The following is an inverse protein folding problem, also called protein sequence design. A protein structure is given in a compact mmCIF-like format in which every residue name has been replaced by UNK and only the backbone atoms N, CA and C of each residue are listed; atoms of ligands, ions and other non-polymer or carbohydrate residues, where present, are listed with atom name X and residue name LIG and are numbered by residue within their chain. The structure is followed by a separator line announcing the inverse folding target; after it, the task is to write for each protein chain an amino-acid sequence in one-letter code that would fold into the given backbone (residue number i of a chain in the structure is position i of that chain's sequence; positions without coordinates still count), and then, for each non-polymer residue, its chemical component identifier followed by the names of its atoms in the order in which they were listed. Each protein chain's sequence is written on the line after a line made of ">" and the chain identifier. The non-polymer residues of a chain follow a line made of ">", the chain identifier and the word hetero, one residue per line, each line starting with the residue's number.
data_IF_627134220698
#
_entry.id   IF_627134220698
#
_cell.length_a   1.000
_cell.length_b   1.000
_cell.length_c   1.000
_cell.angle_alpha   90.00
_cell.angle_beta   90.00
_cell.angle_gamma   90.00
#
_symmetry.space_group_name_H-M   'P 1'
#
loop_
_entity.id
_entity.type
_entity.pdbx_description
1 polymer ?
#
# COMPACT_ATOMS: atom_id res chain seq x y z
N UNK A 1 3.25 16.17 42.04
CA UNK A 1 3.79 16.10 42.71
C UNK A 1 3.03 17.24 43.68
N UNK A 2 2.91 16.71 45.10
CA UNK A 2 2.20 17.36 46.35
C UNK A 2 3.26 18.05 46.95
N UNK A 3 3.66 19.06 47.24
CA UNK A 3 4.29 19.41 47.94
C UNK A 3 3.02 20.07 49.74
N UNK A 4 3.85 19.59 50.37
CA UNK A 4 3.05 20.41 51.84
C UNK A 4 3.70 21.41 52.00
N UNK A 5 3.46 22.62 52.23
CA UNK A 5 4.01 23.68 52.66
C UNK A 5 3.21 24.04 53.98
N UNK A 6 4.25 24.05 54.82
CA UNK A 6 3.72 24.33 56.11
C UNK A 6 4.25 25.80 56.49
N UNK A 7 2.98 26.84 57.12
CA UNK A 7 2.90 28.25 57.14
C UNK A 7 2.74 28.50 58.46
N UNK A 8 3.75 28.58 59.34
CA UNK A 8 3.42 28.52 60.56
C UNK A 8 4.38 29.74 61.10
N UNK A 9 3.97 30.80 62.22
CA UNK A 9 4.92 31.46 62.54
C UNK A 9 5.91 30.92 63.89
N UNK A 10 5.53 29.63 64.50
CA UNK A 10 6.47 28.92 65.42
C UNK A 10 6.27 26.94 64.93
N UNK A 11 7.40 26.18 64.69
CA UNK A 11 6.97 25.07 64.63
C UNK A 11 7.84 24.31 65.98
N UNK A 12 6.85 23.71 67.13
CA UNK A 12 7.35 23.21 68.15
C UNK A 12 7.62 21.56 67.91
N UNK A 13 8.43 21.02 68.04
CA UNK A 13 8.38 19.63 68.60
C UNK A 13 9.19 19.09 69.87
N UNK A 14 8.28 18.67 70.56
CA UNK A 14 8.64 18.60 72.01
C UNK A 14 8.74 16.33 72.17
N UNK A 15 9.72 16.31 71.30
CA UNK A 15 9.96 14.73 71.41
C UNK A 15 11.24 14.63 71.84
N UNK A 16 11.78 13.50 72.82
CA UNK A 16 13.14 13.27 73.21
C UNK A 16 14.22 12.96 72.33
N UNK A 17 13.60 12.91 71.02
CA UNK A 17 14.76 12.89 69.74
C UNK A 17 13.85 12.81 68.64
N UNK A 18 14.05 13.78 67.80
CA UNK A 18 13.77 13.89 66.12
C UNK A 18 14.15 13.81 65.29
N UNK A 19 14.04 13.49 63.90
CA UNK A 19 14.93 13.61 62.97
C UNK A 19 13.92 14.17 61.41
N UNK A 20 14.93 15.26 61.11
CA UNK A 20 14.11 15.65 59.81
C UNK A 20 14.83 15.22 58.65
N UNK A 21 14.23 14.98 57.70
CA UNK A 21 14.62 14.46 56.53
C UNK A 21 13.95 14.41 55.13
N UNK A 22 14.38 15.38 53.89
CA UNK A 22 13.69 15.71 52.53
C UNK A 22 14.02 14.46 51.52
N UNK A 23 13.00 14.11 51.16
CA UNK A 23 12.94 12.83 49.86
C UNK A 23 13.59 13.22 48.93
N UNK A 24 13.78 14.50 48.47
CA UNK A 24 13.81 14.96 46.95
C UNK A 24 14.65 16.15 47.07
N UNK A 25 15.39 16.95 48.03
CA UNK A 25 16.54 17.70 47.96
C UNK A 25 16.53 18.59 49.14
N UNK A 26 16.59 19.81 49.17
CA UNK A 26 17.06 20.79 50.16
C UNK A 26 15.70 20.55 51.26
N UNK A 27 16.00 20.75 52.08
CA UNK A 27 15.32 21.25 53.12
C UNK A 27 15.39 22.82 53.71
N UNK A 28 14.76 23.44 53.16
CA UNK A 28 15.07 25.05 53.24
C UNK A 28 13.56 25.46 53.94
N UNK A 29 14.39 25.91 55.08
CA UNK A 29 13.75 26.56 56.71
C UNK A 29 13.31 27.95 56.50
N UNK A 30 12.74 28.48 56.14
CA UNK A 30 11.65 29.75 56.26
C UNK A 30 11.56 30.58 57.72
N UNK A 31 12.13 31.20 58.57
CA UNK A 31 11.68 32.35 59.08
C UNK A 31 11.60 33.42 58.79
N UNK A 32 10.39 34.37 59.36
CA UNK A 32 11.00 35.78 59.03
C UNK A 32 10.85 36.58 59.88
N UNK A 33 12.34 36.18 61.20
CA UNK A 33 12.85 36.69 62.22
C UNK A 33 14.31 35.59 62.27
N UNK A 34 13.83 34.83 63.15
CA UNK A 34 14.94 33.74 63.61
C UNK A 34 14.36 32.11 63.74
N UNK A 35 15.33 31.08 63.34
CA UNK A 35 15.12 29.83 63.61
C UNK A 35 16.28 29.46 64.71
N UNK A 36 15.11 29.04 65.36
CA UNK A 36 16.49 28.87 67.15
C UNK A 36 16.30 27.15 67.27
N UNK A 37 16.92 26.61 67.30
CA UNK A 37 17.24 24.59 67.19
C UNK A 37 17.83 24.73 68.67
N UNK A 38 17.29 24.93 69.69
CA UNK A 38 17.38 24.43 70.91
C UNK A 38 17.59 22.95 71.27
N UNK A 39 18.25 22.02 71.41
CA UNK A 39 18.41 20.71 72.06
C UNK A 39 19.16 20.60 73.75
N UNK A 40 18.51 20.03 74.64
CA UNK A 40 19.46 19.98 75.98
C UNK A 40 20.44 18.92 75.88
N UNK A 41 20.84 18.24 74.48
CA UNK A 41 21.92 17.89 73.90
C UNK A 41 22.62 18.64 72.62
N UNK A 42 24.15 17.90 72.26
CA UNK A 42 24.81 18.97 71.43
C UNK A 42 23.90 18.38 69.73
N UNK A 43 23.65 19.33 69.23
CA UNK A 43 23.11 19.06 68.05
C UNK A 43 24.36 18.48 66.85
N UNK A 44 24.19 17.27 66.68
CA UNK A 44 24.66 16.63 65.43
C UNK A 44 23.76 17.23 63.97
N UNK A 45 25.06 17.59 63.22
CA UNK A 45 24.75 17.66 61.90
C UNK A 45 25.28 16.44 61.02
N UNK A 46 24.85 15.47 60.59
CA UNK A 46 25.36 14.60 59.07
C UNK A 46 24.74 14.93 58.31
N UNK A 47 25.61 14.46 57.38
CA UNK A 47 25.25 14.82 55.71
C UNK A 47 24.57 13.10 55.24
N UNK A 48 23.26 13.52 55.25
CA UNK A 48 22.78 12.11 54.62
C UNK A 48 23.14 12.48 53.12
N UNK A 49 23.40 11.24 52.65
CA UNK A 49 23.65 11.18 51.01
C UNK A 49 22.41 9.85 50.63
N UNK A 50 21.35 10.40 49.91
CA UNK A 50 20.50 9.90 49.53
C UNK A 50 21.14 8.61 48.67
N UNK A 51 20.49 7.05 48.68
CA UNK A 51 21.11 6.03 47.65
C UNK A 51 20.63 6.66 46.46
N UNK A 52 21.53 6.50 45.68
CA UNK A 52 21.63 6.51 44.37
C UNK A 52 20.42 5.77 43.80
N UNK A 53 19.50 6.90 43.28
CA UNK A 53 18.28 5.84 42.44
C UNK A 53 18.59 5.56 40.89
N UNK A 54 19.33 4.17 41.30
CA UNK A 54 19.76 3.91 39.89
C UNK A 54 20.04 2.72 40.17
N UNK A 55 19.60 1.83 40.19
CA UNK A 55 19.36 0.07 40.06
C UNK A 55 19.72 -0.46 38.73
N UNK A 56 20.93 -0.10 38.48
CA UNK A 56 20.70 -1.77 37.02
C UNK A 56 20.20 -3.24 37.35
N UNK A 57 20.31 -3.38 38.92
CA UNK A 57 19.44 -4.49 38.99
C UNK A 57 18.13 -5.30 38.28
N UNK A 58 17.13 -3.64 37.85
CA UNK A 58 15.97 -4.11 37.23
C UNK A 58 16.09 -3.98 35.41
N UNK A 59 16.26 -4.49 35.07
CA UNK A 59 15.93 -4.14 33.50
C UNK A 59 15.02 -5.03 32.91
N UNK A 60 14.67 -5.12 31.51
CA UNK A 60 14.47 -5.80 30.69
C UNK A 60 15.13 -6.90 30.01
N UNK A 61 15.07 -8.11 29.84
CA UNK A 61 16.01 -8.88 28.72
C UNK A 61 15.51 -9.08 27.74
N UNK A 62 14.06 -9.75 27.46
CA UNK A 62 13.09 -10.33 26.70
C UNK A 62 11.94 -9.58 26.76
N UNK A 63 11.40 -9.40 25.36
CA UNK A 63 10.63 -8.92 24.90
C UNK A 63 9.83 -9.78 23.24
N UNK A 64 8.35 -10.56 24.02
CA UNK A 64 7.53 -11.48 22.86
C UNK A 64 7.13 -10.77 22.62
N UNK A 65 6.16 -10.81 21.14
CA UNK A 65 5.07 -10.86 20.64
C UNK A 65 4.05 -12.21 21.39
N UNK A 66 2.60 -11.33 21.82
CA UNK A 66 1.74 -12.23 21.97
C UNK A 66 0.78 -12.70 20.82
N UNK A 67 0.37 -11.80 20.47
CA UNK A 67 -0.77 -12.08 19.76
C UNK A 67 -0.20 -12.83 18.51
N UNK A 68 -0.85 -13.68 17.76
CA UNK A 68 -0.89 -14.67 16.96
C UNK A 68 -0.58 -13.47 15.48
N UNK A 69 0.39 -14.11 14.67
CA UNK A 69 0.81 -13.56 13.62
C UNK A 69 0.13 -14.09 12.60
N UNK A 70 0.03 -13.45 11.35
CA UNK A 70 -0.17 -13.97 10.07
C UNK A 70 0.70 -14.53 9.42
N UNK A 71 0.05 -15.16 8.46
CA UNK A 71 1.08 -15.08 6.67
C UNK A 71 1.25 -14.49 5.72
N UNK A 72 2.30 -14.16 5.24
CA UNK A 72 2.70 -13.47 3.94
C UNK A 72 3.87 -13.86 3.78
N UNK A 73 4.48 -12.83 2.67
CA UNK A 73 5.53 -12.61 1.91
C UNK A 73 6.44 -11.56 2.79
N UNK A 74 7.79 -11.78 2.80
CA UNK A 74 8.65 -11.12 3.65
C UNK A 74 9.49 -10.25 2.43
N UNK A 75 10.76 -9.31 2.63
CA UNK A 75 11.17 -8.15 1.91
C UNK A 75 11.93 -9.27 0.35
N UNK A 76 12.11 -10.57 1.02
CA UNK A 76 13.19 -11.35 -0.11
C UNK A 76 11.80 -11.80 -0.94
N UNK A 77 10.49 -12.42 -0.74
CA UNK A 77 9.89 -12.54 -1.34
C UNK A 77 9.78 -14.16 -2.02
N UNK A 78 11.21 -14.53 -1.81
CA UNK A 78 11.20 -16.20 -2.03
C UNK A 78 11.05 -17.02 -0.96
N UNK A 79 10.52 -18.45 -1.39
CA UNK A 79 10.36 -19.12 -0.15
C UNK A 79 9.10 -19.26 -0.11
N UNK A 80 8.92 -19.96 1.10
CA UNK A 80 7.85 -20.33 2.36
C UNK A 80 7.10 -19.08 3.04
N UNK A 81 5.52 -19.06 3.11
CA UNK A 81 4.81 -17.95 3.75
C UNK A 81 5.94 -17.38 4.77
N UNK A 82 5.90 -16.56 5.82
CA UNK A 82 6.74 -16.09 7.69
C UNK A 82 5.69 -15.92 7.99
N UNK A 83 5.39 -15.65 9.07
CA UNK A 83 4.72 -15.52 10.35
C UNK A 83 5.21 -13.66 10.50
N UNK A 84 4.31 -12.53 10.24
CA UNK A 84 4.19 -11.56 11.01
C UNK A 84 3.19 -10.45 10.91
N UNK A 85 2.97 -8.98 11.13
CA UNK A 85 2.05 -8.24 12.06
C UNK A 85 1.64 -7.69 10.13
N UNK A 86 0.18 -7.75 10.05
CA UNK A 86 -0.78 -6.83 8.91
C UNK A 86 -1.06 -5.35 9.52
N UNK A 87 -0.65 -4.50 8.52
CA UNK A 87 -1.87 -3.24 8.61
C UNK A 87 -2.97 -3.00 9.47
N UNK A 88 -3.62 -1.68 10.10
CA UNK A 88 -4.61 -2.70 10.93
C UNK A 88 -4.82 -3.15 11.84
N UNK A 89 -3.70 -4.12 12.39
CA UNK A 89 -3.69 -5.12 13.64
C UNK A 89 -3.77 -4.73 14.52
N UNK A 90 -3.85 -5.24 15.62
CA UNK A 90 -3.54 -4.72 16.99
C UNK A 90 -3.19 -6.25 17.69
N UNK A 91 -1.70 -5.38 18.44
CA UNK A 91 -0.50 -6.38 18.52
C UNK A 91 -0.20 -6.31 19.61
N UNK A 92 0.01 -7.75 21.33
CA UNK A 92 0.49 -7.00 22.12
C UNK A 92 1.80 -7.85 22.55
N UNK A 93 2.63 -6.65 22.87
CA UNK A 93 3.83 -6.86 23.36
C UNK A 93 4.27 -7.28 24.79
N UNK A 94 5.33 -8.20 25.53
CA UNK A 94 4.99 -8.63 26.78
C UNK A 94 6.61 -8.44 27.11
N UNK A 95 6.78 -7.77 28.31
CA UNK A 95 8.41 -7.96 28.93
C UNK A 95 8.14 -8.98 29.04
N UNK A 96 9.11 -10.27 29.05
CA UNK A 96 9.03 -11.70 29.07
C UNK A 96 10.18 -12.07 30.44
N UNK A 97 11.04 -11.48 30.27
CA UNK A 97 12.44 -11.84 30.67
C UNK A 97 13.22 -10.43 30.84
N UNK A 98 13.69 -10.28 32.51
CA UNK A 98 14.43 -9.91 32.69
C UNK A 98 15.52 -9.73 33.82
N UNK A 99 16.52 -8.78 33.39
CA UNK A 99 18.39 -9.14 33.50
C UNK A 99 18.32 -9.77 34.90
N UNK A 100 19.19 -10.70 35.13
CA UNK A 100 19.88 -11.59 36.39
C UNK A 100 18.49 -12.43 37.05
N UNK A 101 17.55 -12.33 36.36
CA UNK A 101 16.64 -12.82 37.17
C UNK A 101 15.70 -12.47 38.18
N UNK A 102 15.89 -10.14 38.31
CA UNK A 102 15.16 -10.08 39.27
C UNK A 102 14.01 -9.32 38.53
N UNK A 103 12.38 -9.52 38.64
CA UNK A 103 11.38 -9.26 38.22
C UNK A 103 11.30 -7.76 38.94
N UNK A 104 11.21 -6.29 38.20
CA UNK A 104 10.83 -5.16 38.66
C UNK A 104 9.58 -5.27 39.66
N UNK A 105 9.42 -4.37 40.79
CA UNK A 105 8.06 -4.41 42.02
C UNK A 105 7.15 -3.92 41.73
N UNK A 106 7.34 -2.53 40.80
CA UNK A 106 6.60 -1.89 40.01
C UNK A 106 6.69 -2.13 38.46
N UNK A 107 5.81 -2.62 37.59
CA UNK A 107 5.57 -2.65 35.90
C UNK A 107 5.36 -1.20 35.47
N UNK A 108 5.28 -0.37 36.09
CA UNK A 108 4.70 0.74 35.77
C UNK A 108 6.22 1.64 35.21
N UNK A 109 7.16 1.24 35.82
CA UNK A 109 8.87 1.69 35.51
C UNK A 109 9.31 1.22 34.20
N UNK A 110 8.36 -0.29 33.00
CA UNK A 110 8.49 0.11 32.32
C UNK A 110 8.34 0.36 31.03
N UNK A 111 8.64 1.16 30.56
CA UNK A 111 8.61 2.20 29.22
C UNK A 111 8.40 1.51 27.73
N UNK A 112 8.37 1.98 26.94
CA UNK A 112 7.96 1.13 25.75
C UNK A 112 8.51 2.04 24.89
N UNK A 113 9.07 2.00 23.68
CA UNK A 113 9.89 2.30 22.32
C UNK A 113 9.24 1.06 21.08
N UNK A 114 9.59 1.87 20.01
CA UNK A 114 9.59 1.52 18.76
C UNK A 114 10.94 2.33 17.63
N UNK A 115 11.10 1.43 16.18
CA UNK A 115 11.95 1.89 15.40
C UNK A 115 11.53 0.81 14.24
N UNK A 116 11.90 1.02 13.05
CA UNK A 116 11.73 1.15 11.93
C UNK A 116 12.44 1.82 10.58
N UNK A 117 13.25 1.10 9.70
CA UNK A 117 13.71 1.58 8.72
C UNK A 117 12.39 2.81 7.83
N UNK A 118 12.74 3.84 7.87
CA UNK A 118 11.48 4.57 6.84
C UNK A 118 12.23 4.78 5.31
N UNK A 119 11.02 5.70 4.76
CA UNK A 119 11.78 5.59 3.51
C UNK A 119 13.42 6.82 2.93
N UNK A 120 13.29 7.76 4.15
CA UNK A 120 13.75 8.82 4.16
C UNK A 120 14.66 8.69 5.69
N UNK A 121 15.21 7.37 6.01
CA UNK A 121 16.08 6.67 7.18
C UNK A 121 15.38 5.90 8.29
N UNK A 122 15.68 5.83 9.54
CA UNK A 122 15.58 5.29 10.53
C UNK A 122 14.30 6.14 10.94
N UNK A 123 13.09 5.82 11.78
CA UNK A 123 11.69 6.44 12.05
C UNK A 123 12.08 5.18 12.91
N UNK A 124 12.05 6.29 14.37
CA UNK A 124 12.15 6.07 15.96
C UNK A 124 11.30 6.99 16.81
N UNK A 125 10.22 6.61 18.15
CA UNK A 125 9.78 6.98 18.91
C UNK A 125 9.56 6.66 20.15
N UNK A 126 9.64 6.98 21.41
CA UNK A 126 8.82 6.22 22.55
C UNK A 126 7.08 6.48 22.09
N UNK A 127 6.56 5.39 23.00
CA UNK A 127 5.28 5.03 23.04
C UNK A 127 4.79 6.10 24.00
N UNK A 128 4.69 7.41 24.47
CA UNK A 128 4.82 7.80 25.59
C UNK A 128 2.99 7.70 26.43
N UNK A 129 3.28 7.86 27.63
CA UNK A 129 2.05 7.31 28.42
C UNK A 129 1.58 6.13 28.75
N UNK A 130 2.21 4.63 27.81
CA UNK A 130 2.24 3.66 27.53
C UNK A 130 3.26 2.82 28.49
N UNK A 131 2.88 2.81 30.08
CA UNK A 131 4.06 2.00 31.06
C UNK A 131 3.20 0.24 31.20
N UNK A 132 4.64 -0.79 31.32
CA UNK A 132 3.44 -1.52 32.50
C UNK A 132 4.33 -2.99 31.77
N UNK A 133 4.12 -4.23 32.10
CA UNK A 133 4.99 -5.36 31.59
C UNK A 133 4.17 -5.73 29.98
N UNK A 134 2.99 -5.04 29.78
CA UNK A 134 2.30 -5.40 28.66
C UNK A 134 1.98 -4.17 27.85
N UNK A 135 2.37 -3.77 26.46
CA UNK A 135 1.81 -3.03 25.42
C UNK A 135 0.63 -3.46 24.44
N UNK A 136 -0.19 -2.40 24.15
CA UNK A 136 -0.90 -2.51 23.17
C UNK A 136 -0.59 -2.10 21.68
N UNK A 137 -0.06 -2.47 20.46
CA UNK A 137 0.08 -1.21 19.53
C UNK A 137 -0.85 -1.95 18.19
N UNK A 138 -1.18 -0.35 18.27
CA UNK A 138 -2.43 -0.69 16.58
C UNK A 138 -1.16 -0.36 15.25
N UNK A 139 -1.24 -1.01 14.02
CA UNK A 139 -0.85 -0.11 13.43
C UNK A 139 -1.01 -0.09 11.78
N UNK A 140 -1.20 1.29 12.44
CA UNK A 140 -1.90 2.71 11.72
C UNK A 140 -1.02 3.43 10.30
N UNK A 141 -0.08 3.53 10.65
CA UNK A 141 1.23 3.97 9.86
C UNK A 141 1.71 2.66 8.40
N UNK A 142 1.00 3.53 7.39
CA UNK A 142 1.40 2.52 5.94
C UNK A 142 2.39 2.76 5.51
N UNK A 143 3.10 3.33 6.24
CA UNK A 143 4.60 3.55 6.31
C UNK A 143 5.50 2.03 6.76
N UNK A 144 5.01 1.70 7.55
CA UNK A 144 5.62 0.50 8.22
C UNK A 144 5.60 -1.00 7.24
N UNK A 145 4.19 -0.93 6.47
CA UNK A 145 4.31 -2.14 6.06
C UNK A 145 5.51 -2.37 4.86
N UNK A 146 5.97 -3.53 4.33
CA UNK A 146 7.14 -4.16 3.77
C UNK A 146 7.93 -4.09 4.96
N UNK A 147 8.58 -3.87 6.39
CA UNK A 147 9.54 -3.21 6.87
C UNK A 147 9.56 -4.17 8.65
N UNK A 148 10.41 -4.41 8.95
CA UNK A 148 10.79 -4.65 10.26
C UNK A 148 10.77 -3.88 11.48
N UNK A 149 9.55 -4.01 12.21
CA UNK A 149 9.09 -3.39 13.46
C UNK A 149 9.87 -3.49 14.63
N UNK A 150 10.73 -3.05 14.97
CA UNK A 150 11.60 -3.62 16.46
C UNK A 150 11.20 -2.49 17.68
N UNK A 151 10.32 -3.30 18.40
CA UNK A 151 9.30 -3.01 19.50
C UNK A 151 10.46 -3.61 21.34
N UNK A 152 11.07 -1.81 21.56
CA UNK A 152 12.19 -1.96 22.95
C UNK A 152 11.06 -2.44 23.90
N UNK A 153 11.52 -2.53 25.15
CA UNK A 153 10.79 -2.60 26.35
C UNK A 153 11.88 -2.27 27.52
N UNK A 154 11.75 -1.00 27.98
CA UNK A 154 13.12 -0.44 29.46
C UNK A 154 12.73 -0.09 30.09
N UNK A 155 13.80 0.04 31.27
CA UNK A 155 13.71 0.89 33.11
C UNK A 155 14.42 2.14 32.92
N UNK A 156 15.51 1.61 32.29
CA UNK A 156 17.15 2.73 32.61
C UNK A 156 17.24 3.50 31.45
N UNK A 157 17.50 2.41 29.86
CA UNK A 157 17.47 3.50 29.16
C UNK A 157 17.27 2.10 27.69
N UNK A 158 16.89 2.22 26.42
CA UNK A 158 16.57 1.61 25.10
C UNK A 158 17.56 0.67 25.33
N UNK A 159 19.03 1.09 24.90
CA UNK A 159 20.23 0.60 24.71
C UNK A 159 20.42 -0.50 25.64
N UNK A 160 19.87 -0.49 26.84
CA UNK A 160 20.38 -1.77 27.94
C UNK A 160 18.94 -2.01 27.99
N UNK A 161 17.79 -1.92 27.94
CA UNK A 161 16.55 -2.82 27.50
C UNK A 161 16.53 -4.03 26.82
N UNK A 162 15.58 -4.54 26.49
CA UNK A 162 14.97 -6.06 25.83
C UNK A 162 13.93 -4.86 24.51
N UNK A 163 14.13 -6.04 23.65
CA UNK A 163 13.60 -5.88 22.27
C UNK A 163 13.26 -6.84 21.61
N UNK A 164 11.85 -6.95 20.61
CA UNK A 164 11.76 -7.58 19.63
C UNK A 164 11.41 -7.16 18.49
N UNK A 165 12.16 -7.78 17.60
CA UNK A 165 11.84 -7.41 16.20
C UNK A 165 10.94 -8.83 15.39
N UNK A 166 10.36 -7.54 14.61
CA UNK A 166 8.83 -8.72 13.46
C UNK A 166 8.71 -7.86 12.33
N UNK A 167 8.52 -8.77 11.42
CA UNK A 167 8.00 -8.38 10.05
C UNK A 167 6.75 -7.91 9.72
N UNK A 168 6.31 -6.39 9.28
CA UNK A 168 5.08 -5.68 8.99
C UNK A 168 5.32 -6.72 7.42
N UNK A 169 3.82 -7.62 6.93
CA UNK A 169 3.71 -7.42 5.81
C UNK A 169 3.50 -6.26 4.68
N UNK A 170 3.95 -6.20 3.52
CA UNK A 170 3.13 -5.36 2.12
C UNK A 170 1.52 -5.67 2.49
N UNK A 171 0.88 -4.13 2.31
CA UNK A 171 -0.37 -4.84 2.17
C UNK A 171 -1.08 -6.08 0.93
N UNK A 172 -0.46 -6.21 0.18
CA UNK A 172 -0.83 -7.48 -0.64
C UNK A 172 0.27 -8.10 -0.67
N UNK A 173 -0.24 -9.01 0.77
CA UNK A 173 0.48 -9.95 1.58
C UNK A 173 1.15 -10.92 0.62
N UNK A 174 0.62 -11.52 -0.19
CA UNK A 174 0.34 -13.03 -0.59
C UNK A 174 1.14 -12.92 -2.07
N UNK A 175 1.14 -11.38 -2.42
CA UNK A 175 2.16 -10.99 -3.71
C UNK A 175 4.06 -10.53 -3.09
N UNK A 176 4.49 -11.17 -4.16
CA UNK A 176 5.86 -11.27 -3.74
C UNK A 176 6.77 -10.22 -3.98
N UNK A 177 7.25 -9.38 -3.68
CA UNK A 177 7.91 -7.97 -4.11
C UNK A 177 8.98 -8.27 -4.92
N UNK A 178 9.49 -9.36 -5.04
CA UNK A 178 10.49 -9.47 -6.09
C UNK A 178 10.13 -10.17 -7.30
N UNK A 179 8.72 -10.53 -7.58
CA UNK A 179 7.92 -10.88 -8.71
C UNK A 179 7.23 -9.58 -9.09
N UNK A 180 6.50 -8.92 -8.45
CA UNK A 180 6.66 -7.45 -8.79
C UNK A 180 7.40 -6.89 -9.68
N UNK A 181 8.84 -6.25 -8.84
CA UNK A 181 9.66 -5.66 -9.55
C UNK A 181 10.52 -6.68 -10.38
N UNK A 182 10.42 -7.14 -10.85
CA UNK A 182 10.96 -7.95 -11.98
C UNK A 182 9.55 -8.22 -13.42
N UNK A 183 8.47 -8.20 -12.80
CA UNK A 183 7.66 -8.01 -13.72
C UNK A 183 7.42 -6.26 -14.24
N UNK A 184 7.49 -5.78 -13.57
CA UNK A 184 7.44 -4.22 -13.75
C UNK A 184 8.44 -3.48 -14.58
N UNK A 185 9.97 -4.31 -13.88
CA UNK A 185 10.96 -3.85 -15.24
C UNK A 185 10.76 -4.25 -16.40
N UNK A 186 10.16 -5.43 -16.89
CA UNK A 186 9.79 -5.84 -18.22
C UNK A 186 8.70 -5.44 -18.76
N UNK A 187 8.20 -4.56 -18.01
CA UNK A 187 7.07 -3.91 -18.98
C UNK A 187 7.54 -2.16 -18.87
N UNK A 188 8.73 -1.81 -18.01
CA UNK A 188 9.30 -0.81 -18.16
C UNK A 188 10.11 -0.62 -19.30
N UNK A 189 10.70 -1.85 -19.90
CA UNK A 189 11.81 -2.16 -21.18
C UNK A 189 10.31 -2.28 -22.37
N UNK A 190 9.15 -3.27 -22.41
CA UNK A 190 8.48 -3.35 -22.99
C UNK A 190 6.45 -3.05 -22.83
N UNK A 191 6.45 -1.93 -23.10
CA UNK A 191 4.96 -1.38 -22.77
C UNK A 191 3.94 -2.50 -22.52
N UNK A 192 4.27 -2.84 -24.00
CA UNK A 192 2.91 -3.87 -24.65
C UNK A 192 2.61 -5.12 -24.02
N UNK A 193 3.76 -5.43 -22.77
CA UNK A 193 3.61 -6.67 -21.78
C UNK A 193 2.35 -6.42 -20.63
N UNK A 194 1.52 -5.07 -20.36
CA UNK A 194 0.38 -4.79 -19.68
C UNK A 194 -0.58 -5.87 -20.16
N UNK A 195 -1.03 -6.82 -19.27
CA UNK A 195 -2.16 -7.89 -19.84
C UNK A 195 -2.93 -7.61 -18.50
N UNK A 196 -4.70 -7.99 -19.30
CA UNK A 196 -5.65 -8.32 -18.02
C UNK A 196 -6.06 -9.58 -17.87
N UNK A 197 -5.46 -10.24 -18.60
CA UNK A 197 -5.74 -11.68 -18.93
C UNK A 197 -6.94 -12.07 -19.72
N UNK A 198 -7.96 -12.86 -19.12
CA UNK A 198 -8.82 -13.02 -19.76
C UNK A 198 -10.15 -11.93 -18.79
N UNK A 199 -9.84 -11.24 -18.07
CA UNK A 199 -10.93 -10.51 -17.05
C UNK A 199 -11.52 -9.20 -18.31
N UNK A 200 -12.83 -8.36 -17.82
CA UNK A 200 -12.95 -7.49 -18.29
C UNK A 200 -12.64 -5.82 -17.87
N UNK A 201 -10.68 -6.02 -17.97
CA UNK A 201 -10.61 -4.79 -17.55
C UNK A 201 -9.61 -4.18 -18.90
N UNK A 202 -10.31 -4.51 -19.36
CA UNK A 202 -9.68 -4.01 -20.78
C UNK A 202 -9.14 -2.26 -21.51
N UNK A 203 -10.50 -1.78 -20.56
CA UNK A 203 -10.07 0.09 -20.54
C UNK A 203 -9.08 0.22 -19.57
N UNK A 204 -8.95 -0.49 -18.18
CA UNK A 204 -7.65 0.41 -17.32
C UNK A 204 -6.25 -0.37 -18.12
N UNK A 205 -6.32 -1.96 -18.78
CA UNK A 205 -5.24 -2.31 -19.71
C UNK A 205 -4.99 -0.81 -20.60
N UNK A 206 -5.79 -0.48 -21.88
CA UNK A 206 -5.56 0.67 -22.56
C UNK A 206 -5.54 1.70 -21.80
N UNK A 207 -5.72 2.18 -20.86
CA UNK A 207 -5.08 3.28 -20.22
C UNK A 207 -3.70 3.05 -19.95
N UNK A 208 -3.59 2.55 -19.31
CA UNK A 208 -2.16 2.06 -18.53
C UNK A 208 -1.09 1.57 -19.40
N UNK A 209 -1.33 1.40 -20.60
CA UNK A 209 -0.51 0.99 -21.85
C UNK A 209 0.14 2.30 -22.44
N UNK A 210 -1.30 3.18 -22.49
CA UNK A 210 -0.78 4.81 -22.83
C UNK A 210 0.01 5.57 -21.90
N UNK A 211 -0.07 5.45 -20.64
CA UNK A 211 0.05 5.70 -19.55
C UNK A 211 1.47 6.00 -18.85
N UNK A 212 2.11 4.54 -19.39
CA UNK A 212 3.12 3.52 -19.06
C UNK A 212 4.20 4.71 -19.72
N UNK A 213 3.90 4.91 -21.51
CA UNK A 213 4.79 5.22 -22.60
C UNK A 213 5.24 6.97 -22.10
N UNK A 214 4.36 7.91 -21.64
CA UNK A 214 4.52 8.97 -20.92
C UNK A 214 4.82 9.34 -19.81
N UNK A 215 4.52 8.43 -19.14
CA UNK A 215 5.23 8.67 -17.26
C UNK A 215 5.69 7.44 -16.38
N UNK A 216 6.71 6.69 -17.10
CA UNK A 216 6.78 5.15 -16.59
C UNK A 216 7.36 5.36 -15.22
N UNK A 217 7.16 6.67 -14.76
CA UNK A 217 8.30 6.67 -13.61
C UNK A 217 6.76 6.60 -12.31
N UNK A 218 6.23 7.21 -13.15
CA UNK A 218 4.70 7.52 -12.63
C UNK A 218 4.11 5.96 -12.23
N UNK A 219 4.21 5.34 -13.71
CA UNK A 219 3.28 3.92 -13.64
C UNK A 219 4.38 2.63 -12.53
N UNK A 220 5.90 3.23 -12.21
CA UNK A 220 6.70 2.43 -11.00
C UNK A 220 6.24 2.69 -9.75
N UNK A 221 5.76 4.55 -9.76
CA UNK A 221 5.26 4.71 -8.47
C UNK A 221 3.87 3.78 -7.62
N UNK A 222 2.88 3.55 -8.66
CA UNK A 222 1.47 3.44 -8.36
C UNK A 222 2.27 1.68 -8.22
N UNK A 223 2.47 0.97 -8.99
CA UNK A 223 2.33 -0.44 -8.71
C UNK A 223 3.61 -0.52 -7.65
N UNK A 224 4.50 -0.43 -7.41
CA UNK A 224 5.06 -0.31 -5.66
C UNK A 224 4.17 0.66 -4.40
N UNK A 225 3.95 1.36 -4.96
CA UNK A 225 3.20 1.92 -3.54
C UNK A 225 1.67 1.40 -3.41
N UNK A 226 0.85 1.12 -4.12
CA UNK A 226 -0.38 0.08 -3.74
C UNK A 226 0.15 -1.07 -3.51
N UNK A 227 0.91 -1.98 -3.62
CA UNK A 227 2.00 -3.39 -3.25
C UNK A 227 2.40 -3.03 -1.92
N UNK A 228 2.86 -2.19 -1.65
CA UNK A 228 3.17 -1.65 -0.27
C UNK A 228 1.99 -0.77 0.70
N UNK A 229 1.92 0.18 0.48
CA UNK A 229 0.92 0.53 0.99
C UNK A 229 -0.11 0.85 1.27
N UNK A 230 -1.10 -0.33 0.06
CA UNK A 230 -2.28 -0.70 -0.34
C UNK A 230 -3.28 0.76 -0.81
N UNK A 231 -2.58 1.62 -0.70
CA UNK A 231 -3.25 3.49 -1.66
C UNK A 231 -2.38 3.92 -2.13
N UNK A 232 -2.32 4.70 -2.92
CA UNK A 232 -1.46 6.30 -3.69
C UNK A 232 -2.21 6.95 -4.30
N UNK A 233 -1.92 8.39 -3.76
CA UNK A 233 -2.44 9.62 -4.37
C UNK A 233 -1.62 9.96 -5.34
N UNK A 234 -1.95 10.00 -6.72
CA UNK A 234 -1.54 10.71 -8.04
C UNK A 234 -2.27 11.46 -8.42
N UNK A 235 -1.40 12.70 -8.91
CA UNK A 235 -2.04 14.23 -9.36
C UNK A 235 -3.57 14.19 -8.53
N UNK A 236 -4.47 14.48 -8.80
CA UNK A 236 -5.89 14.84 -8.08
C UNK A 236 -6.55 13.40 -7.80
N UNK A 237 -6.20 12.42 -7.82
CA UNK A 237 -6.77 10.75 -8.21
C UNK A 237 -5.93 10.36 -6.21
N UNK A 238 -6.73 9.55 -5.81
CA UNK A 238 -6.52 8.66 -4.61
C UNK A 238 -6.78 7.00 -5.76
N UNK A 239 -6.03 6.15 -5.86
CA UNK A 239 -6.29 4.75 -6.17
C UNK A 239 -6.46 3.85 -4.43
N UNK A 240 -7.56 3.83 -3.89
CA UNK A 240 -7.99 3.00 -2.43
C UNK A 240 -8.43 1.70 -2.85
N UNK A 241 -8.24 0.69 -2.95
CA UNK A 241 -9.13 -0.67 -3.41
C UNK A 241 -9.79 -0.88 -2.10
N UNK A 242 -10.54 -2.09 -2.38
CA UNK A 242 -11.39 -2.19 -1.46
C UNK A 242 -10.22 -3.33 -0.73
N UNK A 243 -10.51 -2.96 0.80
CA UNK A 243 -9.85 -4.20 1.81
C UNK A 243 -9.60 -6.11 1.37
N UNK A 244 -10.57 -6.44 0.91
CA UNK A 244 -10.42 -7.86 0.58
C UNK A 244 -9.60 -7.98 -0.46
N UNK A 245 -9.04 -6.86 -1.55
CA UNK A 245 -8.22 -7.52 -2.67
C UNK A 245 -6.70 -7.78 -1.65
N UNK A 246 -6.54 -7.10 -0.40
CA UNK A 246 -5.41 -7.20 0.19
C UNK A 246 -5.06 -8.88 0.56
N UNK A 247 -6.13 -9.53 0.43
CA UNK A 247 -6.11 -10.91 0.88
C UNK A 247 -5.85 -11.96 -0.08
N UNK A 248 -6.11 -11.50 -1.69
CA UNK A 248 -5.74 -12.01 -2.92
C UNK A 248 -4.66 -13.34 -2.87
N UNK A 249 -4.34 -14.22 -2.96
CA UNK A 249 -3.15 -15.02 -3.45
C UNK A 249 -3.04 -15.40 -4.91
N UNK A 250 -2.30 -15.10 -5.48
CA UNK A 250 -1.56 -15.57 -6.42
C UNK A 250 -1.36 -16.76 -7.32
N UNK A 251 -2.03 -17.61 -6.68
CA UNK A 251 -1.69 -18.86 -7.20
C UNK A 251 -2.21 -19.76 -7.97
N UNK A 252 -2.10 -20.96 -8.30
CA UNK A 252 -2.35 -21.87 -9.64
C UNK A 252 -3.90 -22.45 -9.13
N UNK A 253 -4.02 -22.70 -7.94
CA UNK A 253 -5.14 -23.55 -7.27
C UNK A 253 -5.86 -22.05 -6.62
N UNK A 254 -5.48 -21.25 -6.72
CA UNK A 254 -6.72 -19.95 -5.97
C UNK A 254 -7.71 -19.72 -7.17
N UNK A 255 -8.95 -20.52 -7.54
CA UNK A 255 -9.87 -19.83 -8.78
C UNK A 255 -9.89 -18.81 -8.52
N UNK A 256 -10.36 -17.88 -7.40
CA UNK A 256 -10.58 -16.39 -7.71
C UNK A 256 -9.77 -15.63 -8.16
N UNK A 257 -8.29 -16.19 -8.13
CA UNK A 257 -7.47 -15.28 -8.45
C UNK A 257 -7.50 -15.29 -10.81
N UNK A 258 -7.62 -14.18 -11.41
CA UNK A 258 -7.79 -14.13 -12.84
C UNK A 258 -6.66 -15.08 -13.34
N UNK A 259 -7.04 -15.85 -14.50
CA UNK A 259 -6.35 -16.86 -14.82
C UNK A 259 -7.11 -17.63 -16.37
N UNK A 260 -6.10 -18.17 -17.44
CA UNK A 260 -7.14 -18.90 -18.16
C UNK A 260 -6.82 -20.12 -17.79
N UNK A 261 -7.46 -21.07 -17.71
CA UNK A 261 -7.28 -22.55 -17.07
C UNK A 261 -7.70 -23.63 -18.48
N UNK A 262 -8.00 -23.41 -19.49
CA UNK A 262 -8.80 -24.00 -20.52
C UNK A 262 -8.53 -23.23 -21.94
N UNK A 263 -8.04 -24.05 -22.73
CA UNK A 263 -8.26 -23.57 -24.21
C UNK A 263 -9.47 -23.49 -24.64
N UNK A 264 -9.53 -22.13 -25.97
CA UNK A 264 -10.47 -22.39 -26.27
C UNK A 264 -11.80 -23.64 -27.04
N UNK A 265 -11.10 -24.81 -27.01
CA UNK A 265 -11.62 -26.15 -27.35
C UNK A 265 -12.08 -26.43 -26.03
N UNK A 266 -11.85 -26.03 -24.70
CA UNK A 266 -12.35 -26.28 -23.33
C UNK A 266 -11.71 -27.34 -22.90
N UNK A 267 -10.36 -27.58 -23.35
CA UNK A 267 -9.16 -28.68 -23.02
C UNK A 267 -8.83 -28.19 -21.65
N UNK A 268 -8.36 -28.30 -20.78
CA UNK A 268 -7.94 -28.27 -19.42
C UNK A 268 -6.34 -27.82 -19.45
N UNK A 269 -5.49 -26.90 -19.22
CA UNK A 269 -4.87 -26.28 -19.06
C UNK A 269 -4.10 -27.24 -17.98
N UNK A 270 -2.51 -27.69 -18.19
CA UNK A 270 -1.71 -28.45 -17.19
C UNK A 270 -1.48 -27.49 -16.21
N UNK A 271 -1.01 -26.39 -16.60
CA UNK A 271 -0.78 -25.81 -15.66
C UNK A 271 -1.22 -23.83 -16.22
N UNK A 272 -2.40 -23.45 -15.05
CA UNK A 272 -3.15 -22.29 -15.64
C UNK A 272 -1.60 -21.03 -15.55
N UNK A 273 -2.46 -20.18 -16.85
CA UNK A 273 -1.68 -18.88 -17.34
C UNK A 273 -2.24 -17.75 -16.04
N UNK A 274 -1.50 -17.59 -15.16
CA UNK A 274 -2.03 -16.40 -14.77
C UNK A 274 -2.05 -15.06 -14.94
N UNK A 275 -3.31 -13.65 -14.81
CA UNK A 275 -2.58 -12.74 -14.73
C UNK A 275 -1.40 -12.09 -13.93
N UNK A 276 -0.55 -11.53 -14.70
CA UNK A 276 0.62 -11.13 -14.25
C UNK A 276 0.29 -10.38 -12.93
N UNK A 277 1.22 -10.44 -11.89
CA UNK A 277 0.79 -9.61 -10.67
C UNK A 277 0.85 -8.23 -10.57
N UNK A 278 2.05 -7.99 -10.69
CA UNK A 278 2.05 -6.46 -11.14
C UNK A 278 0.71 -5.58 -11.78
N UNK A 279 0.16 -6.54 -12.84
CA UNK A 279 -1.18 -5.67 -13.50
C UNK A 279 -2.04 -5.88 -13.03
N UNK A 280 -2.40 -6.84 -11.99
CA UNK A 280 -3.37 -7.69 -11.13
C UNK A 280 -3.43 -6.54 -10.36
N UNK A 281 -2.41 -6.39 -9.55
CA UNK A 281 -2.52 -4.98 -8.81
C UNK A 281 -2.25 -3.54 -9.12
N UNK A 282 -2.18 -3.52 -10.47
CA UNK A 282 -2.48 -2.12 -10.58
C UNK A 282 -3.56 -1.82 -11.45
N UNK A 283 -4.14 -2.80 -12.00
CA UNK A 283 -5.20 -2.65 -13.39
C UNK A 283 -6.58 -2.57 -12.61
N UNK A 284 -6.64 -4.36 -11.53
CA UNK A 284 -7.67 -4.31 -11.18
C UNK A 284 -7.69 -3.15 -9.52
N UNK A 285 -6.79 -3.01 -8.55
CA UNK A 285 -6.84 -2.15 -7.35
C UNK A 285 -7.10 -0.43 -8.57
N UNK A 286 -7.26 0.02 -9.46
CA UNK A 286 -7.58 1.52 -10.02
C UNK A 286 -8.98 0.87 -10.72
N UNK A 287 -9.37 -0.10 -10.97
CA UNK A 287 -11.36 -0.42 -11.09
C UNK A 287 -11.95 -0.48 -9.66
N UNK A 288 -11.09 -1.08 -8.82
CA UNK A 288 -11.91 -1.44 -7.40
C UNK A 288 -12.18 0.07 -6.85
N UNK A 289 -11.19 1.37 -7.38
CA UNK A 289 -11.17 2.41 -6.54
C UNK A 289 -12.89 2.90 -7.13
N UNK A 290 -12.69 2.50 -8.89
CA UNK A 290 -13.85 3.31 -9.42
C UNK A 290 -15.28 2.39 -9.73
N UNK A 291 -15.50 1.43 -8.10
CA UNK A 291 -16.46 0.74 -8.60
C UNK A 291 -17.62 0.54 -7.38
N UNK A 292 -18.63 1.59 -7.97
CA UNK A 292 -19.75 1.65 -7.32
C UNK A 292 -20.52 0.01 -6.86
N UNK A 293 -19.88 -1.16 -7.82
CA UNK A 293 -20.79 -2.32 -7.81
C UNK A 293 -19.68 -3.43 -6.76
N UNK A 294 -18.37 -2.56 -6.23
CA UNK A 294 -18.10 -3.45 -5.23
C UNK A 294 -17.29 -4.57 -6.33
N UNK A 295 -16.09 -4.35 -7.02
CA UNK A 295 -14.91 -4.87 -7.92
C UNK A 295 -13.93 -5.38 -6.75
N UNK A 296 -13.89 -6.71 -6.64
CA UNK A 296 -12.99 -7.16 -5.78
C UNK A 296 -11.46 -7.84 -6.07
N UNK A 297 -11.71 -7.73 -7.71
CA UNK A 297 -10.34 -8.03 -8.61
C UNK A 297 -10.43 -9.64 -8.69
N UNK A 298 -11.51 -10.41 -8.97
CA UNK A 298 -11.91 -11.55 -8.78
C UNK A 298 -12.10 -12.05 -10.13
N UNK A 299 -11.83 -13.43 -10.77
CA UNK A 299 -11.76 -14.45 -11.89
C UNK A 299 -13.63 -13.80 -12.12
N UNK A 300 -13.99 -13.77 -13.56
CA UNK A 300 -15.73 -13.79 -13.47
C UNK A 300 -16.50 -12.95 -13.35
N UNK A 301 -15.74 -11.43 -12.28
CA UNK A 301 -16.06 -10.21 -12.21
C UNK A 301 -16.44 -9.52 -13.51
N UNK A 302 -17.75 -9.72 -14.11
CA UNK A 302 -17.60 -9.15 -15.59
C UNK A 302 -18.20 -7.34 -15.45
N UNK A 303 -19.49 -7.57 -14.87
CA UNK A 303 -20.14 -6.01 -15.19
C UNK A 303 -19.46 -5.30 -13.91
N UNK A 304 -18.71 -5.41 -12.83
CA UNK A 304 -18.28 -4.56 -11.73
C UNK A 304 -16.60 -4.28 -12.28
N UNK A 305 -16.22 -4.98 -13.49
CA UNK A 305 -15.29 -4.89 -14.12
C UNK A 305 -15.12 -3.63 -15.42
N UNK A 306 -16.21 -3.14 -15.86
CA UNK A 306 -16.78 -2.66 -17.01
C UNK A 306 -16.33 -0.93 -16.64
N UNK A 307 -15.14 -0.68 -17.53
CA UNK A 307 -14.29 0.43 -18.37
C UNK A 307 -15.69 1.48 -18.80
N UNK A 308 -16.91 2.13 -18.29
CA UNK A 308 -17.78 3.14 -18.58
C UNK A 308 -16.96 4.18 -19.23
N UNK A 309 -17.02 5.00 -20.42
CA UNK A 309 -16.75 6.18 -20.76
C UNK A 309 -16.15 7.51 -19.72
N UNK A 310 -17.38 7.19 -19.13
CA UNK A 310 -17.02 8.81 -17.58
C UNK A 310 -15.83 7.93 -16.44
N UNK A 311 -15.48 6.84 -16.47
CA UNK A 311 -14.22 6.35 -15.55
C UNK A 311 -13.09 6.15 -16.92
N UNK A 312 -12.99 6.57 -18.33
CA UNK A 312 -12.24 6.29 -18.76
C UNK A 312 -11.66 7.99 -18.77
N UNK A 313 -13.10 8.92 -18.99
CA UNK A 313 -12.47 10.36 -18.87
C UNK A 313 -12.31 10.46 -17.80
N UNK A 314 -12.25 9.97 -16.77
CA UNK A 314 -11.50 11.09 -15.20
C UNK A 314 -10.57 10.59 -14.77
N UNK A 315 -10.22 8.52 -15.25
CA UNK A 315 -8.62 8.65 -14.99
C UNK A 315 -7.95 9.16 -16.14
N UNK A 316 -7.89 9.33 -17.11
CA UNK A 316 -7.11 10.18 -18.51
C UNK A 316 -6.67 11.69 -17.16
N UNK A 317 -7.58 12.25 -16.92
CA UNK A 317 -7.41 13.54 -16.66
C UNK A 317 -7.32 13.50 -15.49
N UNK A 318 -7.92 13.09 -14.06
CA UNK A 318 -6.79 13.26 -12.55
C UNK A 318 -6.47 12.45 -12.18
N UNK A 319 -6.06 11.03 -12.67
CA UNK A 319 -4.89 10.09 -12.52
C UNK A 319 -3.66 10.01 -13.41
N UNK A 320 -3.77 10.38 -14.76
CA UNK A 320 -2.77 9.83 -15.60
C UNK A 320 -2.28 11.37 -15.56
N UNK A 321 -3.42 12.78 -15.56
CA UNK A 321 -2.69 14.16 -16.17
C UNK A 321 -2.79 14.59 -17.63
N UNK A 322 -3.55 13.50 -18.41
CA UNK A 322 -3.24 14.13 -19.43
C UNK A 322 -3.59 15.48 -20.41
N UNK A 323 -3.59 16.38 -20.98
CA UNK A 323 -4.22 17.76 -20.93
C UNK A 323 -5.37 18.29 -22.15
N UNK A 324 -5.12 17.52 -22.89
CA UNK A 324 -6.12 17.20 -23.95
C UNK A 324 -6.95 16.15 -23.96
N UNK A 325 -8.03 15.73 -24.04
CA UNK A 325 -8.94 14.39 -23.91
C UNK A 325 -9.97 14.99 -24.86
N UNK A 326 -10.09 14.07 -26.01
CA UNK A 326 -11.59 14.23 -26.75
C UNK A 326 -11.87 12.84 -27.26
N UNK A 327 -13.25 12.45 -26.42
CA UNK A 327 -14.05 11.79 -26.67
C UNK A 327 -14.58 11.71 -28.09
N UNK A 328 -14.29 11.24 -29.01
CA UNK A 328 -15.15 10.33 -30.25
C UNK A 328 -16.00 9.27 -30.10
N UNK A 329 -16.11 8.92 -28.97
CA UNK A 329 -16.92 7.32 -29.23
C UNK A 329 -18.46 7.94 -28.94
N UNK A 330 -19.23 6.75 -29.32
CA UNK A 330 -20.75 6.61 -29.30
C UNK A 330 -21.58 5.33 -29.02
N UNK A 331 -22.70 5.71 -28.51
CA UNK A 331 -23.10 4.05 -28.29
C UNK A 331 -23.56 3.18 -29.14
N UNK A 332 -23.59 3.99 -30.58
CA UNK A 332 -24.25 2.94 -31.67
C UNK A 332 -22.51 3.19 -32.69
N UNK A 333 -22.42 1.79 -33.16
CA UNK A 333 -21.53 1.67 -34.33
C UNK A 333 -21.39 2.65 -34.98
N UNK A 334 -20.22 3.47 -35.41
CA UNK A 334 -19.49 4.47 -36.68
C UNK A 334 -19.60 3.92 -38.03
N UNK A 335 -20.00 4.24 -39.24
CA UNK A 335 -19.83 3.95 -40.37
C UNK A 335 -19.77 4.88 -40.80
N UNK A 336 -18.11 5.22 -41.18
CA UNK A 336 -17.09 6.28 -41.42
C UNK A 336 -16.32 5.47 -42.04
N UNK A 337 -15.81 4.74 -42.61
CA UNK A 337 -14.62 3.95 -43.32
C UNK A 337 -15.14 4.30 -44.66
N UNK A 338 -13.86 5.02 -45.00
CA UNK A 338 -12.03 4.91 -44.20
C UNK A 338 -11.68 6.23 -43.98
N UNK A 339 -12.89 7.14 -44.01
CA UNK A 339 -12.10 8.30 -43.40
C UNK A 339 -11.74 8.85 -42.02
N UNK A 340 -12.46 8.09 -41.28
CA UNK A 340 -12.04 8.42 -39.68
C UNK A 340 -11.07 7.27 -39.47
N UNK A 341 -11.03 6.47 -39.91
CA UNK A 341 -9.12 5.45 -40.13
C UNK A 341 -8.12 6.70 -40.37
N UNK A 342 -8.08 7.32 -41.27
CA UNK A 342 -7.44 8.21 -42.16
C UNK A 342 -7.32 9.60 -40.99
N UNK A 343 -7.75 9.82 -40.18
CA UNK A 343 -8.13 10.94 -39.30
C UNK A 343 -7.34 10.50 -38.09
N UNK A 344 -7.81 8.88 -37.19
CA UNK A 344 -6.75 8.36 -36.71
C UNK A 344 -5.15 8.26 -36.55
N UNK A 345 -4.92 7.85 -38.11
CA UNK A 345 -3.69 7.32 -38.48
C UNK A 345 -3.16 9.25 -38.79
N UNK A 346 -3.55 10.26 -38.66
CA UNK A 346 -2.94 11.40 -38.77
C UNK A 346 -2.73 12.47 -37.33
N UNK A 347 -3.57 12.03 -36.63
CA UNK A 347 -3.78 12.50 -35.22
C UNK A 347 -2.64 11.67 -34.85
N UNK A 348 -2.70 10.17 -34.73
CA UNK A 348 -1.05 9.34 -34.47
C UNK A 348 0.06 10.03 -34.64
N UNK A 349 -0.26 9.98 -35.98
CA UNK A 349 0.95 10.88 -36.81
C UNK A 349 1.72 12.42 -35.97
N UNK A 350 0.67 12.96 -35.57
CA UNK A 350 0.55 14.24 -34.55
C UNK A 350 1.27 14.30 -33.04
N UNK A 351 1.53 12.88 -32.75
CA UNK A 351 1.63 12.51 -31.22
C UNK A 351 0.72 12.51 -30.78
N UNK A 352 -0.60 12.30 -31.43
CA UNK A 352 -2.04 11.62 -30.08
C UNK A 352 -1.66 10.56 -29.68
N UNK A 353 -1.97 9.27 -29.00
CA UNK A 353 -2.44 8.38 -28.58
C UNK A 353 -4.27 8.31 -28.59
N UNK A 354 -4.06 7.20 -29.30
CA UNK A 354 -5.63 6.37 -29.52
C UNK A 354 -6.12 5.61 -28.73
N UNK A 355 -7.12 5.45 -28.29
CA UNK A 355 -7.94 4.38 -27.53
C UNK A 355 -9.34 4.50 -27.98
N UNK A 356 -9.18 2.80 -29.04
CA UNK A 356 -10.40 3.10 -29.50
C UNK A 356 -11.50 1.76 -28.79
N UNK A 357 -12.64 2.04 -29.26
CA UNK A 357 -13.75 1.22 -28.33
C UNK A 357 -14.45 0.69 -29.34
N UNK A 358 -14.29 -1.01 -29.67
CA UNK A 358 -14.63 -1.65 -30.86
C UNK A 358 -15.59 -3.12 -29.73
N UNK A 359 -16.30 -3.29 -31.06
CA UNK A 359 -17.03 -5.00 -30.34
C UNK A 359 -15.72 -5.86 -30.69
N UNK A 360 -15.37 -6.76 -29.12
CA UNK A 360 -13.96 -7.67 -29.40
C UNK A 360 -14.58 -8.59 -30.71
N UNK A 361 -15.98 -8.68 -31.31
CA UNK A 361 -15.83 -9.72 -32.68
C UNK A 361 -15.06 -9.27 -33.84
N UNK A 362 -14.86 -7.44 -33.98
CA UNK A 362 -14.13 -7.82 -35.04
C UNK A 362 -12.59 -7.66 -34.62
N UNK A 363 -11.92 -8.26 -33.69
CA UNK A 363 -10.83 -9.18 -33.37
C UNK A 363 -11.02 -10.57 -33.81
N UNK A 364 -11.80 -11.07 -34.05
CA UNK A 364 -12.20 -12.45 -34.77
C UNK A 364 -12.92 -12.12 -35.71
N UNK A 365 -12.78 -11.28 -36.70
CA UNK A 365 -13.24 -10.88 -37.67
C UNK A 365 -14.66 -11.14 -38.28
N UNK A 366 -15.49 -10.97 -37.49
CA UNK A 366 -17.22 -11.48 -37.03
C UNK A 366 -17.52 -9.45 -37.05
N UNK A 367 -19.27 -9.93 -38.11
CA UNK A 367 -19.78 -8.89 -38.07
C UNK A 367 -20.70 -8.54 -37.04
N UNK A 368 -21.24 -7.68 -36.20
CA UNK A 368 -21.80 -7.29 -35.60
C UNK A 368 -22.56 -6.40 -34.73
N UNK A 369 -23.64 -5.79 -35.63
CA UNK A 369 -24.41 -4.55 -35.75
C UNK A 369 -25.08 -3.86 -34.12
N UNK A 370 -24.96 -4.34 -33.31
CA UNK A 370 -25.61 -4.00 -31.77
C UNK A 370 -24.91 -4.92 -31.01
N UNK A 371 -24.15 -5.01 -29.86
CA UNK A 371 -23.81 -5.81 -28.80
C UNK A 371 -22.90 -5.35 -27.86
N UNK A 372 -23.38 -4.36 -26.86
CA UNK A 372 -23.43 -3.92 -25.98
C UNK A 372 -22.45 -4.62 -24.46
N UNK A 373 -22.59 -6.02 -25.04
CA UNK A 373 -21.75 -7.19 -24.01
C UNK A 373 -20.80 -7.05 -24.23
N UNK A 374 -20.36 -7.32 -25.24
CA UNK A 374 -18.62 -6.98 -25.95
C UNK A 374 -17.92 -5.91 -26.41
N UNK A 375 -17.99 -5.13 -25.73
CA UNK A 375 -17.21 -3.67 -25.79
C UNK A 375 -15.89 -4.08 -25.41
N UNK A 376 -15.07 -3.61 -26.01
CA UNK A 376 -13.51 -3.88 -25.65
C UNK A 376 -13.01 -2.32 -25.70
N UNK A 377 -11.56 -2.22 -25.77
CA UNK A 377 -10.94 -0.97 -25.58
C UNK A 377 -9.66 -1.71 -26.56
N UNK A 378 -9.12 -0.85 -27.64
CA UNK A 378 -7.71 -1.34 -27.91
C UNK A 378 -7.03 -0.33 -28.20
N UNK A 379 -5.79 0.05 -28.11
CA UNK A 379 -5.02 1.18 -28.71
C UNK A 379 -4.75 1.33 -30.16
N UNK A 380 -4.49 2.02 -30.82
CA UNK A 380 -4.49 2.35 -32.25
C UNK A 380 -2.84 2.53 -32.25
N UNK A 381 -2.06 2.34 -33.22
CA UNK A 381 -0.54 1.95 -33.02
C UNK A 381 -0.18 2.10 -34.60
N UNK A 382 -0.78 2.88 -35.32
CA UNK A 382 -0.80 3.20 -36.78
C UNK A 382 -0.38 2.29 -38.08
N UNK A 383 0.55 2.60 -38.43
CA UNK A 383 0.67 1.72 -39.86
C UNK A 383 -0.92 1.55 -40.45
N UNK A 384 -0.98 2.72 -40.31
CA UNK A 384 -2.65 2.49 -41.43
C UNK A 384 -2.07 2.02 -42.98
N UNK A 385 -2.72 0.79 -43.38
CA UNK A 385 -3.06 0.81 -44.84
C UNK A 385 -4.43 0.62 -45.09
N UNK A 386 -5.06 1.30 -46.18
CA UNK A 386 -6.12 1.10 -46.85
C UNK A 386 -6.32 0.49 -48.60
N UNK A 387 -6.78 -0.25 -48.85
CA UNK A 387 -7.07 -1.45 -50.02
C UNK A 387 -8.70 -0.98 -50.54
N UNK A 388 -8.52 0.15 -50.83
CA UNK A 388 -10.07 0.58 -52.02
C UNK A 388 -10.87 -0.48 -52.59
N UNK A 389 -9.90 -1.55 -53.09
CA UNK A 389 -10.58 -2.57 -54.46
C UNK A 389 -11.02 -3.38 -53.54
N UNK A 390 -10.06 -3.67 -52.74
CA UNK A 390 -10.70 -4.94 -51.39
C UNK A 390 -11.88 -4.50 -50.46
N UNK A 391 -11.69 -3.34 -49.87
CA UNK A 391 -12.16 -2.65 -49.40
C UNK A 391 -11.88 -3.24 -48.20
N UNK A 392 -10.80 -3.20 -47.68
CA UNK A 392 -9.83 -3.42 -46.55
C UNK A 392 -8.91 -2.41 -45.93
N UNK A 393 -8.71 -3.09 -44.86
CA UNK A 393 -8.09 -1.91 -43.90
C UNK A 393 -6.89 -2.71 -43.21
N UNK A 394 -5.73 -2.51 -43.02
CA UNK A 394 -4.57 -2.85 -41.87
C UNK A 394 -3.96 -1.76 -41.28
N UNK A 395 -3.69 -2.27 -39.60
CA UNK A 395 -2.98 -1.39 -39.10
C UNK A 395 -2.28 -2.29 -37.62
N UNK A 396 -1.69 -1.31 -37.15
CA UNK A 396 -1.30 -2.14 -35.61
C UNK A 396 -1.99 -1.76 -34.44
N UNK A 397 -2.28 -2.41 -33.26
CA UNK A 397 -2.90 -2.23 -32.20
C UNK A 397 -2.49 -2.68 -31.22
N UNK A 398 -2.45 -2.46 -29.66
CA UNK A 398 -2.38 -3.13 -28.66
C UNK A 398 -3.69 -3.71 -28.13
N UNK A 399 -3.76 -4.67 -27.88
CA UNK A 399 -4.57 -5.40 -26.98
C UNK A 399 -4.47 -6.63 -26.40
N UNK A 400 -4.75 -7.15 -24.90
CA UNK A 400 -4.60 -8.57 -24.13
C UNK A 400 -2.66 -8.48 -23.91
N UNK A 401 -1.81 -7.76 -23.73
CA UNK A 401 -0.45 -7.67 -23.15
C UNK A 401 0.27 -8.22 -24.60
N UNK A 402 -0.15 -7.98 -25.58
CA UNK A 402 0.33 -7.60 -27.31
C UNK A 402 0.09 -6.90 -28.13
N UNK A 403 1.89 -6.65 -28.63
CA UNK A 403 1.79 -5.32 -29.91
C UNK A 403 1.48 -6.48 -31.19
N UNK A 404 0.55 -6.19 -31.64
CA UNK A 404 -0.86 -7.06 -33.10
C UNK A 404 -0.02 -6.02 -34.00
N UNK A 405 0.64 -6.77 -35.28
CA UNK A 405 0.82 -5.80 -35.93
C UNK A 405 0.03 -6.23 -37.08
N UNK A 406 0.16 -5.40 -38.34
CA UNK A 406 -1.11 -5.08 -39.72
C UNK A 406 -2.23 -6.36 -39.30
N UNK A 407 -2.66 -6.16 -38.61
CA UNK A 407 -4.15 -6.92 -38.90
C UNK A 407 -4.78 -6.60 -39.67
N UNK A 408 -5.51 -7.24 -40.09
CA UNK A 408 -6.60 -7.11 -41.34
C UNK A 408 -7.79 -7.10 -41.34
N UNK A 409 -9.25 -6.11 -41.33
CA UNK A 409 -10.38 -5.91 -41.42
C UNK A 409 -11.02 -5.50 -42.10
N UNK A 410 -11.95 -6.43 -43.20
CA UNK A 410 -13.12 -5.57 -43.88
C UNK A 410 -13.83 -4.40 -43.62
N UNK A 411 -13.97 -4.19 -44.59
CA UNK A 411 -15.00 -2.76 -44.42
C UNK A 411 -16.29 -2.89 -43.31
N UNK A 412 -16.63 -4.64 -43.76
CA UNK A 412 -18.31 -4.50 -43.19
C UNK A 412 -17.63 -4.68 -41.91
N UNK A 413 -16.59 -5.61 -41.35
CA UNK A 413 -16.56 -5.99 -39.89
C UNK A 413 -15.86 -4.48 -39.32
N UNK A 414 -15.35 -3.71 -39.87
CA UNK A 414 -14.90 -2.46 -39.06
C UNK A 414 -16.18 -1.83 -38.74
N UNK A 415 -16.88 -1.18 -39.96
CA UNK A 415 -18.45 -0.39 -39.59
C UNK A 415 -19.07 -0.98 -38.67
N UNK A 416 -19.25 -2.38 -38.67
CA UNK A 416 -20.43 -3.27 -37.69
C UNK A 416 -19.51 -2.62 -36.43
N UNK A 417 -18.46 -3.01 -36.24
CA UNK A 417 -17.96 -2.98 -34.60
C UNK A 417 -17.35 -1.48 -34.10
N UNK A 418 -17.07 -0.64 -34.75
CA UNK A 418 -15.80 0.15 -34.30
C UNK A 418 -17.41 1.23 -33.60
N UNK A 419 -17.61 1.74 -32.19
CA UNK A 419 -17.94 2.45 -31.65
C UNK A 419 -17.04 4.44 -31.87
N UNK A 420 -16.02 4.34 -32.52
CA UNK A 420 -15.09 5.47 -31.83
C UNK A 420 -13.90 5.45 -31.00
N UNK A 421 -13.50 6.61 -30.83
CA UNK A 421 -11.97 6.43 -30.21
C UNK A 421 -12.00 7.32 -29.15
N UNK A 422 -10.89 7.91 -28.02
CA UNK A 422 -10.74 8.65 -27.55
C UNK A 422 -9.13 9.25 -28.35
N UNK A 423 -8.83 10.60 -28.37
CA UNK A 423 -7.57 10.67 -28.93
C UNK A 423 -7.40 12.01 -27.21
N UNK A 424 -5.83 11.20 -27.21
CA UNK A 424 -5.24 12.32 -26.21
C UNK A 424 -3.93 12.33 -26.37
N UNK A 425 -3.81 13.38 -25.09
CA UNK A 425 -2.19 14.18 -25.68
C UNK A 425 -1.72 14.60 -24.01
N UNK A 426 -1.18 14.38 -23.35
CA UNK A 426 -0.39 14.92 -22.24
C UNK A 426 0.29 16.02 -22.41
#
# INVERSE_FOLDING_TARGET
>A
MSSIKYFSKNLSETSGSSRWFATDGDMEFSAIKEMGLQSNQKVKYDNYTPPEKGSDEYEVEVVATKSKLEKGYNAEGTGPLVDGLIFGGAYVFEATLFKNGKIPTDFSTIKWAYSYEGENGKVEGDLDGHTGKKIGVSLLDPGLCGRNLTIYAYINSKESGGSVTTWVHYRFRYFSRQDIKNELAERLKRNYLIDQNNTSLCGMAAIYYVFLRVAPADFEKIALELHQKGEIKLNNYTIKPASSMYEMAPLAENEDYPAIREYSSGTKLKVPLLMPKVDWIVLASTRSSESNLGYSGKSGETVSAINWGSVMLKLMKELMGYTTIIDNTAISTIDKYPEILTTMQEEYNQGYQIIMLINSNMLSKKDSWINLTNWHYIVFEGNLCIDEKMKECSFNYFSWGKLVPADTFSKAVFNSNFYGYYKIKK
#
